data_IF_947829295380
#
_entry.id   IF_947829295380
#
_cell.length_a   1.000
_cell.length_b   1.000
_cell.length_c   1.000
_cell.angle_alpha   90.00
_cell.angle_beta   90.00
_cell.angle_gamma   90.00
#
_symmetry.space_group_name_H-M   'P 1'
#
loop_
_entity.id
_entity.type
_entity.pdbx_description
1 polymer ?
#
# COMPACT_ATOMS: atom_id res chain seq x y z
N UNK A 1 20.26 -0.41 7.34
CA UNK A 1 19.39 1.09 7.09
C UNK A 1 18.35 0.48 6.55
N UNK A 2 17.01 0.87 6.81
CA UNK A 2 15.92 1.17 5.76
C UNK A 2 15.03 2.20 5.84
N UNK A 3 13.79 2.31 5.47
CA UNK A 3 12.75 2.93 5.36
C UNK A 3 11.35 2.50 5.34
N UNK A 4 10.73 3.12 6.46
CA UNK A 4 9.15 2.58 6.65
C UNK A 4 8.37 4.17 6.03
N UNK A 5 7.81 3.95 5.59
CA UNK A 5 6.45 5.02 5.05
C UNK A 5 5.42 4.78 5.62
N UNK A 6 4.73 5.42 6.32
CA UNK A 6 3.33 5.45 6.95
C UNK A 6 2.72 6.74 6.37
N UNK A 7 1.85 6.32 5.64
CA UNK A 7 0.70 7.17 5.01
C UNK A 7 -0.40 7.73 6.08
N UNK A 8 -1.12 8.44 6.28
CA UNK A 8 -1.80 8.47 6.97
C UNK A 8 -2.97 9.09 6.10
N UNK A 9 -4.21 7.95 6.10
CA UNK A 9 -5.35 7.96 5.41
C UNK A 9 -6.02 8.83 6.12
N UNK A 10 -6.11 10.26 5.59
CA UNK A 10 -7.64 10.92 6.06
C UNK A 10 -9.03 10.37 6.33
N UNK A 11 -9.00 9.93 7.48
CA UNK A 11 -10.87 9.88 7.82
C UNK A 11 -10.46 8.66 9.09
N UNK A 12 -10.43 9.37 9.89
CA UNK A 12 -10.95 8.22 11.17
C UNK A 12 -12.20 8.51 11.98
N UNK A 13 -13.10 8.85 10.93
CA UNK A 13 -14.25 9.55 10.91
C UNK A 13 -15.53 8.67 11.11
N UNK A 14 -15.67 7.81 9.37
CA UNK A 14 -16.37 7.38 8.93
C UNK A 14 -16.41 6.11 8.56
N UNK A 15 -15.24 4.80 8.89
CA UNK A 15 -15.60 3.84 7.66
C UNK A 15 -15.10 2.89 9.05
N UNK A 16 -14.79 3.19 10.37
CA UNK A 16 -14.27 1.77 10.97
C UNK A 16 -15.87 0.88 11.36
N UNK A 17 -16.86 2.25 11.85
CA UNK A 17 -17.90 1.37 12.10
C UNK A 17 -19.06 0.81 11.00
N UNK A 18 -18.49 1.10 9.87
CA UNK A 18 -18.83 0.60 8.17
C UNK A 18 -18.35 -0.55 8.18
N UNK A 19 -17.08 -0.16 8.41
CA UNK A 19 -16.01 -2.03 7.86
C UNK A 19 -16.24 -2.75 8.75
N UNK A 20 -16.94 -2.72 10.18
CA UNK A 20 -17.10 -3.67 10.97
C UNK A 20 -18.70 -3.94 10.53
N UNK A 21 -19.47 -3.30 10.29
CA UNK A 21 -20.85 -3.64 9.80
C UNK A 21 -21.10 -4.25 8.80
N UNK A 22 -20.40 -3.96 7.56
CA UNK A 22 -19.95 -4.68 6.47
C UNK A 22 -19.49 -6.02 6.69
N UNK A 23 -18.12 -6.26 7.26
CA UNK A 23 -17.68 -7.07 8.03
C UNK A 23 -18.73 -8.51 8.52
N UNK A 24 -19.39 -7.89 9.70
CA UNK A 24 -20.47 -8.78 10.19
C UNK A 24 -21.44 -8.91 9.14
N UNK A 25 -21.97 -8.17 8.24
CA UNK A 25 -23.65 -8.21 7.39
C UNK A 25 -22.91 -9.36 6.52
N UNK A 26 -22.34 -10.33 6.65
CA UNK A 26 -22.32 -11.36 5.55
C UNK A 26 -23.34 -11.83 4.52
N UNK A 27 -23.31 -10.93 3.60
CA UNK A 27 -23.86 -10.88 2.13
C UNK A 27 -24.25 -10.51 0.75
N UNK A 28 -23.60 -9.51 1.39
CA UNK A 28 -23.54 -8.06 -0.22
C UNK A 28 -22.36 -7.27 -0.73
N UNK A 29 -21.63 -8.12 -1.69
CA UNK A 29 -20.50 -7.94 -2.24
C UNK A 29 -21.16 -6.26 -3.00
N UNK A 30 -20.66 -5.20 -2.45
CA UNK A 30 -20.16 -3.94 -2.94
C UNK A 30 -18.88 -3.69 -2.72
N UNK A 31 -18.20 -3.92 -3.80
CA UNK A 31 -17.16 -3.22 -4.38
C UNK A 31 -16.33 -2.02 -4.08
N UNK A 32 -16.41 -0.60 -3.39
CA UNK A 32 -16.87 0.48 -3.87
C UNK A 32 -15.50 0.80 -4.20
N UNK A 33 -15.21 1.61 -5.31
CA UNK A 33 -14.23 2.34 -5.59
C UNK A 33 -12.38 2.13 -4.90
N UNK A 34 -12.09 0.96 -4.61
CA UNK A 34 -10.70 0.81 -3.52
C UNK A 34 -9.61 0.69 -4.43
N UNK A 35 -9.61 0.39 -6.15
CA UNK A 35 -8.68 0.82 -6.77
C UNK A 35 -8.15 2.27 -6.87
N UNK A 36 -8.67 3.11 -6.78
CA UNK A 36 -8.42 4.58 -6.51
C UNK A 36 -7.67 4.91 -5.78
N UNK A 37 -8.02 4.66 -4.63
CA UNK A 37 -7.52 4.57 -3.00
C UNK A 37 -5.90 3.95 -2.96
N UNK A 38 -6.50 2.81 -3.48
CA UNK A 38 -4.69 1.89 -3.99
C UNK A 38 -3.62 2.33 -4.57
N UNK A 39 -3.96 2.78 -5.64
CA UNK A 39 -3.02 3.81 -6.66
C UNK A 39 -2.59 5.03 -5.87
N UNK A 40 -3.68 5.88 -5.29
CA UNK A 40 -3.36 6.95 -4.79
C UNK A 40 -2.51 6.74 -3.49
N UNK A 41 -2.17 5.77 -2.13
CA UNK A 41 -0.97 5.38 -1.82
C UNK A 41 0.25 4.92 -2.22
N UNK A 42 0.21 4.04 -3.32
CA UNK A 42 1.56 3.55 -4.20
C UNK A 42 1.89 4.65 -4.56
N UNK A 43 0.60 5.72 -5.68
CA UNK A 43 1.44 7.10 -6.07
C UNK A 43 2.62 7.52 -5.10
N UNK A 44 1.57 8.08 -3.95
CA UNK A 44 2.41 8.88 -2.67
C UNK A 44 3.32 8.33 -1.72
N UNK A 45 3.60 7.05 -1.58
CA UNK A 45 4.61 6.28 -1.04
C UNK A 45 6.03 6.80 -1.76
N UNK A 46 5.20 5.78 -3.09
CA UNK A 46 6.66 6.05 -4.45
C UNK A 46 7.16 7.28 -4.54
N UNK A 47 6.60 8.40 -4.72
CA UNK A 47 7.24 9.74 -4.45
C UNK A 47 8.22 10.21 -3.41
N UNK A 48 8.02 9.46 -2.06
CA UNK A 48 8.52 9.63 -1.10
C UNK A 48 9.60 9.12 -0.96
N UNK A 49 9.59 7.76 -1.78
CA UNK A 49 11.10 6.55 -1.65
C UNK A 49 11.72 7.40 -2.39
N UNK A 50 11.34 7.70 -3.99
CA UNK A 50 12.14 8.57 -4.75
C UNK A 50 13.19 9.77 -4.06
N UNK A 51 12.29 10.34 -3.27
CA UNK A 51 12.63 11.64 -2.97
C UNK A 51 13.90 11.66 -1.49
N UNK A 52 13.48 10.32 -0.77
CA UNK A 52 14.79 10.22 0.03
C UNK A 52 16.00 9.25 -0.62
N UNK A 53 15.88 8.84 -1.90
CA UNK A 53 17.15 8.70 -2.75
C UNK A 53 16.87 6.78 -2.69
N UNK A 54 15.91 6.70 -2.81
CA UNK A 54 15.26 5.24 -2.79
C UNK A 54 15.14 4.60 -4.15
N UNK A 55 16.07 4.13 -5.13
CA UNK A 55 15.79 3.71 -6.76
C UNK A 55 15.51 2.18 -6.70
N UNK A 56 16.19 1.19 -5.94
CA UNK A 56 16.30 0.07 -5.94
C UNK A 56 15.83 -0.99 -4.34
N UNK A 57 14.56 -1.51 -4.33
CA UNK A 57 14.23 -1.97 -2.48
C UNK A 57 13.71 -3.30 -2.64
N UNK A 58 14.28 -3.68 -1.11
CA UNK A 58 14.19 -4.78 -0.94
C UNK A 58 12.64 -4.90 -0.24
N UNK A 59 12.16 -5.61 -0.10
CA UNK A 59 10.66 -5.48 0.11
C UNK A 59 10.41 -6.93 1.44
N UNK A 60 10.02 -6.18 2.87
CA UNK A 60 9.81 -7.19 3.76
C UNK A 60 8.27 -7.60 3.54
N UNK A 61 7.68 -7.35 2.61
CA UNK A 61 5.97 -7.74 2.16
C UNK A 61 5.83 -8.96 1.50
N UNK A 62 4.86 -9.83 1.37
CA UNK A 62 4.62 -11.19 0.71
C UNK A 62 4.99 -10.59 -0.72
N UNK A 63 5.52 -11.76 -1.81
CA UNK A 63 5.17 -11.54 -3.32
C UNK A 63 4.51 -11.16 -3.77
N UNK A 64 4.23 -9.80 -4.30
CA UNK A 64 3.18 -9.08 -5.23
C UNK A 64 3.75 -8.45 -6.36
N UNK A 65 3.08 -8.61 -7.46
CA UNK A 65 2.95 -7.38 -8.54
C UNK A 65 3.21 -5.70 -8.37
N UNK A 66 3.85 -4.82 -8.32
CA UNK A 66 3.47 -3.73 -8.39
C UNK A 66 4.10 -2.91 -10.01
N UNK A 67 2.66 -3.00 -10.46
CA UNK A 67 2.90 -2.55 -11.49
C UNK A 67 3.33 -1.12 -11.80
N UNK A 68 2.41 -0.10 -11.29
CA UNK A 68 2.67 1.27 -10.65
C UNK A 68 4.10 1.92 -10.26
N UNK A 69 4.93 1.09 -9.84
CA UNK A 69 6.14 1.61 -9.18
C UNK A 69 7.16 2.11 -10.18
N UNK A 70 7.29 1.83 -11.38
CA UNK A 70 8.11 1.40 -12.51
C UNK A 70 8.16 2.77 -13.16
N UNK A 71 6.56 3.77 -13.07
CA UNK A 71 6.69 4.97 -13.38
C UNK A 71 7.40 6.01 -12.36
N UNK A 72 8.15 5.80 -11.18
CA UNK A 72 8.61 6.14 -10.05
C UNK A 72 10.09 6.62 -9.96
N UNK A 73 10.91 5.99 -11.03
CA UNK A 73 12.16 5.13 -11.30
C UNK A 73 12.57 4.31 -9.72
N UNK A 74 11.19 3.60 -9.22
CA UNK A 74 11.58 2.50 -7.82
C UNK A 74 11.40 1.11 -9.06
N UNK A 75 12.77 0.53 -8.70
CA UNK A 75 12.55 -1.26 -8.78
C UNK A 75 12.57 -2.31 -7.44
N UNK A 76 11.75 -3.10 -7.52
CA UNK A 76 11.91 -4.34 -6.76
C UNK A 76 12.70 -5.06 -7.12
N UNK A 77 14.03 -5.35 -6.06
CA UNK A 77 15.22 -6.39 -6.58
C UNK A 77 14.83 -7.69 -5.57
N UNK A 78 14.16 -7.52 -4.63
CA UNK A 78 14.16 -9.19 -3.84
C UNK A 78 12.89 -8.72 -2.81
N UNK A 79 12.30 -9.60 -2.47
CA UNK A 79 11.22 -9.90 -1.44
C UNK A 79 11.97 -10.84 -0.38
N UNK A 80 12.36 -9.98 0.72
CA UNK A 80 13.32 -10.78 1.42
C UNK A 80 12.52 -11.50 2.84
N UNK A 81 12.96 -12.70 3.26
CA UNK A 81 11.57 -13.87 3.27
C UNK A 81 12.31 -13.20 5.22
N UNK A 82 11.01 -13.94 5.96
CA UNK A 82 10.90 -13.88 7.30
C UNK A 82 12.11 -14.75 8.04
N UNK A 83 13.08 -14.73 8.66
CA UNK A 83 13.47 -16.02 9.39
C UNK A 83 13.16 -15.19 10.58
N UNK A 84 12.78 -16.37 11.45
CA UNK A 84 12.61 -17.02 12.96
C UNK A 84 13.75 -16.74 13.71
#
# INVERSE_FOLDING_TARGET
KGVAVLLSGEDYGQDLAQTLTSALAKGKETEPSNRSRTDLTIGTGSQILRDLGVGKMRLLSYPARFNAISGFDLEVIEFVQFRK
#
